data_IF_021886291537
#
_entry.id   IF_021886291537
#
_cell.length_a   1.000
_cell.length_b   1.000
_cell.length_c   1.000
_cell.angle_alpha   90.00
_cell.angle_beta   90.00
_cell.angle_gamma   90.00
#
_symmetry.space_group_name_H-M   'P 1'
#
loop_
_entity.id
_entity.type
_entity.pdbx_description
1 polymer ?
#
# COMPACT_ATOMS: atom_id res chain seq x y z
N UNK A 1 -2.08 12.64 -11.55
CA UNK A 1 -1.79 11.68 -10.23
C UNK A 1 -2.99 11.01 -9.75
N UNK A 2 -2.90 10.23 -9.60
CA UNK A 2 -4.09 9.52 -8.68
C UNK A 2 -4.10 9.18 -7.12
N UNK A 3 -5.41 9.18 -6.48
CA UNK A 3 -5.03 8.71 -4.96
C UNK A 3 -5.89 7.66 -4.70
N UNK A 4 -5.08 7.50 -3.29
CA UNK A 4 -5.41 5.83 -2.54
C UNK A 4 -5.53 6.06 -1.09
N UNK A 5 -6.67 5.38 -0.59
CA UNK A 5 -6.90 5.26 0.90
C UNK A 5 -5.67 3.97 1.48
N UNK A 6 -5.25 4.46 2.84
CA UNK A 6 -4.78 3.48 3.33
C UNK A 6 -4.95 2.56 3.84
N UNK A 7 -5.19 1.05 4.46
CA UNK A 7 -6.29 0.78 5.61
C UNK A 7 -5.19 -0.40 5.92
N UNK A 8 -5.03 -0.16 7.39
CA UNK A 8 -3.86 -0.79 8.68
C UNK A 8 -4.54 -1.51 9.68
N UNK A 9 -6.07 -0.73 10.17
CA UNK A 9 -6.63 -1.63 11.02
C UNK A 9 -5.53 -1.28 12.56
N UNK A 10 -5.31 -0.51 12.89
CA UNK A 10 -4.44 0.07 13.84
C UNK A 10 -5.13 0.28 15.17
N UNK A 11 -5.06 -0.92 15.98
CA UNK A 11 -5.93 -0.40 17.28
C UNK A 11 -4.65 -0.89 18.20
N UNK A 12 -5.26 1.00 19.06
CA UNK A 12 -4.16 1.60 20.31
C UNK A 12 -4.50 0.80 21.57
N UNK A 13 -3.38 0.26 21.97
CA UNK A 13 -3.86 -0.55 23.39
C UNK A 13 -4.17 0.43 24.31
N UNK A 14 -4.83 1.75 24.37
CA UNK A 14 -6.17 2.20 24.87
C UNK A 14 -6.90 1.99 24.44
N UNK A 15 -7.69 2.15 23.25
CA UNK A 15 -9.14 1.63 22.56
C UNK A 15 -8.92 0.41 23.16
N UNK A 16 -7.96 -0.41 22.72
CA UNK A 16 -8.30 -2.22 23.23
C UNK A 16 -8.56 -2.07 24.82
N UNK A 17 -8.45 -1.71 25.84
CA UNK A 17 -8.30 -1.61 27.01
C UNK A 17 -9.50 -0.69 27.73
N UNK A 18 -10.00 0.08 26.29
CA UNK A 18 -11.07 0.64 27.21
C UNK A 18 -12.26 -0.16 26.48
N UNK A 19 -12.13 -0.85 25.79
CA UNK A 19 -13.25 -1.58 24.96
C UNK A 19 -12.67 -2.84 24.06
N UNK A 20 -12.51 -4.24 25.05
CA UNK A 20 -12.21 -5.40 25.10
C UNK A 20 -12.56 -6.05 24.10
N UNK A 21 -13.28 -5.89 24.32
CA UNK A 21 -14.80 -6.84 23.12
C UNK A 21 -15.29 -6.40 21.84
N UNK A 22 -14.88 -5.03 21.95
CA UNK A 22 -15.21 -4.30 20.70
C UNK A 22 -14.78 -3.31 20.00
N UNK A 23 -13.29 -3.27 20.05
CA UNK A 23 -12.11 -2.19 19.31
C UNK A 23 -12.07 -2.63 18.53
N UNK A 24 -11.59 -4.28 18.11
CA UNK A 24 -11.49 -4.70 16.75
C UNK A 24 -12.57 -4.62 15.31
N UNK A 25 -13.49 -4.83 16.35
CA UNK A 25 -14.61 -4.97 14.98
C UNK A 25 -15.00 -3.44 14.99
N UNK A 26 -14.44 -2.61 16.15
CA UNK A 26 -14.99 -1.23 15.29
C UNK A 26 -14.16 -0.90 14.86
N UNK A 27 -12.84 -1.07 14.66
CA UNK A 27 -11.69 -0.46 13.97
C UNK A 27 -11.73 -0.93 12.77
N UNK A 28 -12.27 -2.28 12.15
CA UNK A 28 -12.55 -3.21 10.90
C UNK A 28 -13.63 -2.07 10.21
N UNK A 29 -14.52 -1.85 11.00
CA UNK A 29 -15.87 -1.33 10.16
C UNK A 29 -15.52 0.43 9.96
N UNK A 30 -14.95 0.82 11.01
CA UNK A 30 -14.77 2.38 10.42
C UNK A 30 -13.89 2.21 8.94
N UNK A 31 -12.71 1.41 8.93
CA UNK A 31 -11.97 0.91 7.89
C UNK A 31 -12.53 0.93 6.55
N UNK A 32 -13.88 -0.33 6.77
CA UNK A 32 -14.64 -0.06 5.79
C UNK A 32 -15.45 1.18 5.36
N UNK A 33 -16.13 1.81 6.13
CA UNK A 33 -16.56 2.58 5.99
C UNK A 33 -16.00 4.25 5.27
N UNK A 34 -14.68 4.34 5.79
CA UNK A 34 -13.69 5.46 4.78
C UNK A 34 -13.59 4.54 3.61
N UNK A 35 -13.05 3.58 3.17
CA UNK A 35 -12.99 2.67 1.81
C UNK A 35 -13.99 3.68 0.96
N UNK A 36 -15.54 3.35 1.64
CA UNK A 36 -17.17 3.42 0.69
C UNK A 36 -17.28 4.67 0.68
N UNK A 37 -16.62 5.74 1.45
CA UNK A 37 -17.06 7.05 1.35
C UNK A 37 -15.97 7.73 0.25
N UNK A 38 -14.34 6.99 0.45
CA UNK A 38 -13.05 7.09 -0.78
C UNK A 38 -14.39 6.62 -1.96
N UNK A 39 -14.98 5.78 -2.13
CA UNK A 39 -15.27 5.44 -3.98
C UNK A 39 -16.38 6.52 -3.97
N UNK A 40 -17.38 6.60 -3.02
CA UNK A 40 -18.22 8.04 -3.19
C UNK A 40 -17.75 9.48 -3.59
N UNK A 41 -16.14 9.81 -2.99
CA UNK A 41 -15.93 10.92 -3.22
C UNK A 41 -15.08 10.82 -4.37
N UNK A 42 -14.86 10.08 -4.97
CA UNK A 42 -13.93 10.17 -6.36
C UNK A 42 -12.07 9.39 -6.28
N UNK A 43 -12.44 8.74 -5.33
CA UNK A 43 -10.92 8.44 -5.38
C UNK A 43 -10.24 7.21 -5.52
N UNK A 44 -9.65 6.48 -6.18
CA UNK A 44 -9.31 5.53 -7.50
C UNK A 44 -8.70 3.99 -6.65
N UNK A 45 -8.05 4.43 -5.47
CA UNK A 45 -7.46 3.23 -4.70
C UNK A 45 -7.57 3.18 -3.45
N UNK A 46 -7.78 1.90 -2.86
CA UNK A 46 -8.08 1.24 -1.35
C UNK A 46 -6.72 0.52 -1.22
N UNK A 47 -5.59 0.77 -0.15
CA UNK A 47 -4.68 -0.41 -0.08
C UNK A 47 -4.36 -0.93 1.18
N UNK A 48 -4.68 -1.90 1.47
CA UNK A 48 -4.66 -3.09 2.70
C UNK A 48 -3.63 -3.39 3.11
N UNK A 49 -2.95 -3.36 4.05
CA UNK A 49 -1.97 -4.58 4.37
C UNK A 49 -2.15 -5.34 4.64
N UNK A 50 -1.06 -6.34 4.69
CA UNK A 50 -0.86 -7.58 5.59
C UNK A 50 0.07 -7.79 6.83
N UNK A 51 -0.20 -8.02 7.89
CA UNK A 51 0.33 -8.14 9.38
C UNK A 51 0.35 -9.25 10.17
N UNK A 52 1.27 -9.73 10.88
CA UNK A 52 1.23 -11.25 11.88
C UNK A 52 2.09 -10.46 13.20
N UNK A 53 1.47 -10.58 13.98
CA UNK A 53 1.63 -10.57 15.20
C UNK A 53 2.17 -9.30 15.73
N UNK A 54 1.65 -8.35 15.68
CA UNK A 54 2.39 -6.73 15.72
C UNK A 54 1.20 -6.11 16.73
N UNK A 55 0.59 -7.02 17.40
CA UNK A 55 -0.48 -6.28 18.52
C UNK A 55 -0.83 -5.22 18.31
N UNK A 56 -0.85 -4.13 18.56
CA UNK A 56 -1.82 -2.76 18.10
C UNK A 56 -1.47 -2.15 16.70
N UNK A 57 -0.01 -2.28 16.07
CA UNK A 57 0.27 -1.81 15.09
C UNK A 57 -1.00 -2.02 13.98
N UNK A 58 -1.05 -3.34 13.62
CA UNK A 58 -2.01 -3.66 12.73
C UNK A 58 -2.29 -5.20 13.20
N UNK A 59 -4.00 -5.74 13.21
CA UNK A 59 -5.06 -6.19 13.20
C UNK A 59 -5.06 -6.79 11.88
N UNK A 60 -4.57 -6.01 10.75
CA UNK A 60 -5.43 -6.69 9.41
C UNK A 60 -4.09 -8.25 8.98
N UNK A 61 -4.36 -8.98 9.68
CA UNK A 61 -3.90 -10.34 9.31
C UNK A 61 -4.02 -11.38 7.97
N UNK A 62 -5.22 -10.66 7.33
CA UNK A 62 -5.93 -11.39 5.98
C UNK A 62 -6.89 -10.54 5.28
N UNK A 63 -5.99 -9.68 5.08
CA UNK A 63 -6.45 -8.95 3.89
C UNK A 63 -7.15 -9.55 2.78
N UNK A 64 -7.02 -11.04 2.40
CA UNK A 64 -7.96 -11.27 1.33
C UNK A 64 -8.71 -12.06 1.72
N UNK A 65 -9.39 -11.36 2.90
CA UNK A 65 -10.79 -11.16 3.28
C UNK A 65 -11.43 -9.96 3.22
N UNK A 66 -10.77 -9.34 3.75
CA UNK A 66 -10.88 -7.17 3.73
C UNK A 66 -11.54 -6.98 2.45
N UNK A 67 -10.51 -7.17 1.67
CA UNK A 67 -10.15 -6.62 0.37
C UNK A 67 -11.62 -7.03 -0.81
N UNK A 68 -11.93 -8.39 -0.79
CA UNK A 68 -13.29 -8.74 -1.77
C UNK A 68 -14.18 -7.83 -0.48
N UNK A 69 -14.55 -7.56 0.34
CA UNK A 69 -15.78 -7.28 1.22
C UNK A 69 -15.48 -5.38 1.12
N UNK A 70 -14.80 -5.12 1.03
CA UNK A 70 -14.65 -3.67 0.75
C UNK A 70 -15.46 -3.81 -1.24
N UNK A 71 -14.32 -4.65 -2.01
CA UNK A 71 -14.56 -4.69 -2.94
C UNK A 71 -16.31 -4.97 -3.68
N UNK A 72 -16.88 -6.22 -2.49
CA UNK A 72 -18.06 -5.82 -2.48
C UNK A 72 -19.09 -4.86 -2.34
N UNK A 73 -18.71 -3.15 -1.24
CA UNK A 73 -19.33 -2.69 -0.83
C UNK A 73 -18.75 -0.97 -1.52
N UNK A 74 -17.88 -1.28 -2.51
CA UNK A 74 -17.44 -0.28 -3.68
C UNK A 74 -17.69 -0.29 -5.24
N UNK A 75 -17.72 0.60 -5.87
CA UNK A 75 -18.19 0.17 -7.38
C UNK A 75 -17.18 0.68 -8.44
N UNK A 76 -16.23 1.69 -7.79
CA UNK A 76 -15.63 2.16 -8.81
C UNK A 76 -14.09 1.95 -8.94
N UNK A 77 -13.64 2.19 -7.17
CA UNK A 77 -12.20 2.07 -6.26
C UNK A 77 -11.71 0.81 -7.00
N UNK A 78 -10.42 1.01 -6.73
CA UNK A 78 -9.41 -0.25 -6.96
C UNK A 78 -9.46 -0.79 -5.79
N UNK A 79 -9.31 -1.92 -5.47
CA UNK A 79 -8.71 -2.38 -4.42
C UNK A 79 -7.27 -3.60 -4.25
N UNK A 80 -6.05 -2.96 -3.70
CA UNK A 80 -4.98 -3.51 -3.15
C UNK A 80 -3.98 -4.03 -2.33
N UNK A 81 -3.26 -4.92 -2.44
CA UNK A 81 -2.74 -5.64 -1.39
C UNK A 81 -1.51 -4.65 -1.37
N UNK A 82 -1.36 -4.20 0.19
CA UNK A 82 0.39 -3.41 -0.06
C UNK A 82 0.45 -3.87 1.68
N UNK A 83 1.09 -5.01 1.52
CA UNK A 83 1.55 -6.19 0.64
C UNK A 83 0.73 -7.60 0.75
N UNK A 84 0.87 -8.49 -0.27
CA UNK A 84 1.04 -9.70 0.08
C UNK A 84 1.97 -10.25 0.73
N UNK A 85 2.32 -10.81 1.42
CA UNK A 85 3.34 -11.37 1.83
C UNK A 85 3.61 -12.83 1.12
N UNK A 86 4.44 -12.81 0.20
CA UNK A 86 4.19 -13.92 -1.09
C UNK A 86 5.49 -14.95 -0.67
N UNK A 87 6.27 -15.31 0.59
CA UNK A 87 7.22 -15.83 0.83
C UNK A 87 6.61 -16.93 1.60
N UNK A 88 6.89 -18.54 0.84
CA UNK A 88 6.31 -19.89 0.92
C UNK A 88 5.61 -20.33 2.25
N UNK A 89 6.39 -19.77 3.55
CA UNK A 89 6.14 -20.44 4.75
C UNK A 89 4.88 -19.38 5.34
N UNK A 90 5.00 -18.18 4.94
CA UNK A 90 3.29 -17.37 5.62
C UNK A 90 2.46 -17.34 4.65
N UNK A 91 2.85 -17.82 2.91
CA UNK A 91 1.70 -18.11 1.93
C UNK A 91 2.28 -18.82 1.01
N UNK A 92 1.75 -20.07 0.84
CA UNK A 92 2.16 -20.87 -0.29
C UNK A 92 1.64 -20.29 -1.58
N UNK A 93 2.83 -20.10 -3.16
CA UNK A 93 2.28 -19.39 -3.79
C UNK A 93 1.14 -19.90 -4.88
N UNK A 94 0.92 -21.14 -4.61
CA UNK A 94 -0.05 -21.61 -5.94
C UNK A 94 -1.32 -20.74 -4.57
N UNK A 95 -1.54 -20.89 -3.59
CA UNK A 95 -2.46 -20.07 -2.80
C UNK A 95 -2.81 -18.63 -2.98
N UNK A 96 -1.70 -18.21 -2.94
CA UNK A 96 -1.43 -16.14 -3.63
C UNK A 96 -2.20 -16.48 -5.01
N UNK A 97 -1.64 -17.42 -6.05
CA UNK A 97 -2.50 -17.57 -6.94
C UNK A 97 -3.79 -17.77 -7.23
N UNK A 98 -4.15 -18.38 -6.30
CA UNK A 98 -5.49 -18.34 -6.55
C UNK A 98 -6.86 -17.25 -5.83
N UNK A 99 -6.03 -16.86 -4.69
CA UNK A 99 -6.56 -16.18 -3.78
C UNK A 99 -6.80 -14.55 -5.23
N UNK A 100 -5.70 -14.17 -5.50
CA UNK A 100 -5.68 -12.86 -6.30
C UNK A 100 -6.50 -13.25 -7.49
N UNK A 101 -6.40 -14.27 -8.51
CA UNK A 101 -7.24 -14.84 -9.33
C UNK A 101 -9.02 -14.95 -9.17
N UNK A 102 -9.28 -15.23 -7.46
CA UNK A 102 -10.50 -15.35 -7.13
C UNK A 102 -10.77 -13.53 -7.01
N UNK A 103 -10.02 -12.97 -6.32
CA UNK A 103 -10.21 -11.74 -5.80
C UNK A 103 -10.76 -10.84 -7.04
N UNK A 104 -9.30 -10.85 -7.91
CA UNK A 104 -9.70 -10.44 -9.52
C UNK A 104 -11.30 -10.95 -10.32
N UNK A 105 -11.59 -11.76 -10.53
CA UNK A 105 -12.95 -12.01 -10.92
C UNK A 105 -14.25 -11.81 -9.93
N UNK A 106 -14.20 -11.35 -8.09
CA UNK A 106 -15.00 -11.37 -7.34
C UNK A 106 -15.27 -9.14 -7.44
N UNK A 107 -13.78 -8.96 -7.72
CA UNK A 107 -13.81 -7.11 -7.95
C UNK A 107 -14.16 -6.79 -9.10
N UNK A 108 -14.24 -7.32 -10.19
CA UNK A 108 -14.95 -7.66 -12.31
C UNK A 108 -13.70 -6.86 -12.37
N UNK A 109 -11.94 -7.17 -12.07
CA UNK A 109 -11.22 -6.65 -12.90
C UNK A 109 -10.33 -5.47 -11.73
N UNK A 110 -10.73 -4.90 -10.63
CA UNK A 110 -10.45 -3.95 -9.70
C UNK A 110 -9.25 -3.96 -8.95
N UNK A 111 -8.66 -5.15 -9.16
CA UNK A 111 -7.81 -6.06 -7.64
C UNK A 111 -5.90 -5.39 -8.96
N UNK A 112 -4.99 -4.81 -7.47
CA UNK A 112 -4.16 -4.84 -7.65
C UNK A 112 -3.55 -5.23 -7.09
N UNK A 113 -2.35 -6.12 -7.64
CA UNK A 113 -1.93 -7.22 -7.10
C UNK A 113 -0.51 -6.45 -6.17
N UNK A 114 -0.48 -6.02 -5.25
CA UNK A 114 0.76 -5.73 -4.23
C UNK A 114 1.95 -6.62 -3.62
N UNK A 115 3.03 -7.14 -4.00
CA UNK A 115 3.87 -8.15 -3.67
C UNK A 115 4.53 -7.51 -2.28
N UNK A 116 5.31 -8.50 -1.75
CA UNK A 116 6.57 -7.93 -0.66
C UNK A 116 7.02 -9.45 -0.08
N UNK A 117 8.06 -9.30 0.78
CA UNK A 117 8.34 -10.41 1.63
C UNK A 117 8.28 -10.38 3.08
N UNK A 118 7.54 -9.29 3.50
CA UNK A 118 7.56 -9.01 4.79
C UNK A 118 8.52 -7.68 5.21
N UNK A 119 8.30 -7.03 6.17
CA UNK A 119 9.42 -5.84 6.99
C UNK A 119 9.71 -6.13 8.44
N UNK A 120 9.22 -7.05 8.53
CA UNK A 120 9.28 -7.68 10.72
C UNK A 120 9.95 -8.20 11.06
N UNK A 121 10.47 -8.64 11.90
CA UNK A 121 11.50 -9.86 12.25
C UNK A 121 10.83 -10.48 13.03
N UNK A 122 9.36 -9.99 13.73
CA UNK A 122 8.62 -10.70 14.56
C UNK A 122 7.56 -11.26 13.88
N UNK A 123 7.19 -10.61 12.70
CA UNK A 123 6.33 -11.82 11.53
C UNK A 123 7.62 -13.02 10.89
N UNK A 124 8.39 -12.67 10.33
CA UNK A 124 9.28 -13.97 10.08
C UNK A 124 9.65 -14.74 10.73
N UNK A 125 10.19 -14.40 11.95
CA UNK A 125 10.24 -15.24 13.04
C UNK A 125 9.04 -15.98 13.12
N UNK A 126 8.13 -15.62 13.30
CA UNK A 126 6.95 -16.22 13.99
C UNK A 126 6.21 -17.54 12.70
N UNK A 127 6.23 -17.28 11.40
CA UNK A 127 6.21 -18.15 10.30
C UNK A 127 7.53 -19.08 10.46
N UNK A 128 8.36 -19.12 11.31
CA UNK A 128 9.92 -19.83 11.33
C UNK A 128 11.14 -19.65 9.90
N UNK A 129 11.26 -18.89 9.69
CA UNK A 129 11.77 -17.83 8.66
C UNK A 129 12.88 -17.24 9.82
N UNK A 130 13.77 -17.85 9.05
CA UNK A 130 15.48 -17.37 10.38
C UNK A 130 15.98 -16.16 9.90
N UNK A 131 15.82 -15.49 8.65
CA UNK A 131 16.29 -14.23 8.73
C UNK A 131 15.71 -13.42 7.25
N UNK A 132 15.86 -12.03 7.36
CA UNK A 132 15.43 -11.53 6.19
C UNK A 132 15.92 -11.23 4.91
N UNK A 133 17.38 -12.27 4.84
CA UNK A 133 17.94 -12.54 3.41
C UNK A 133 17.45 -13.28 2.89
N UNK A 134 17.11 -14.78 3.60
CA UNK A 134 16.47 -15.94 3.27
C UNK A 134 14.79 -15.31 2.66
N UNK A 135 14.02 -14.21 2.99
CA UNK A 135 12.82 -13.46 2.56
C UNK A 135 12.99 -13.48 1.57
N UNK A 136 13.84 -12.52 0.92
CA UNK A 136 14.25 -11.80 -0.21
C UNK A 136 14.23 -13.40 -0.85
N UNK A 137 15.45 -14.12 -1.14
CA UNK A 137 15.68 -15.17 -2.15
C UNK A 137 14.31 -16.31 -1.82
N UNK A 138 12.90 -16.11 -1.48
CA UNK A 138 12.11 -16.72 -1.12
C UNK A 138 11.19 -16.00 -2.28
N UNK A 139 11.14 -14.79 -2.07
CA UNK A 139 10.31 -13.94 -2.89
C UNK A 139 10.62 -13.91 -4.57
N UNK A 140 12.29 -13.70 -4.15
CA UNK A 140 13.01 -13.92 -5.91
C UNK A 140 12.36 -15.23 -6.63
N UNK A 141 12.30 -16.35 -5.64
CA UNK A 141 11.91 -17.61 -6.29
C UNK A 141 10.19 -17.74 -6.21
N UNK A 142 9.23 -17.45 -5.33
CA UNK A 142 7.97 -17.26 -5.36
C UNK A 142 7.25 -16.37 -6.77
N UNK A 143 7.57 -15.24 -7.11
CA UNK A 143 6.82 -14.03 -7.74
C UNK A 143 7.14 -15.11 -9.24
N UNK A 144 7.93 -15.44 -10.14
CA UNK A 144 7.85 -15.54 -11.21
C UNK A 144 7.05 -16.66 -11.47
N UNK A 145 6.90 -17.36 -10.38
CA UNK A 145 6.34 -18.85 -10.43
C UNK A 145 4.41 -18.59 -10.06
N UNK A 146 4.14 -17.64 -8.91
CA UNK A 146 2.65 -17.06 -9.51
C UNK A 146 2.54 -17.18 -10.79
N UNK A 147 2.98 -15.98 -11.66
CA UNK A 147 3.06 -15.60 -13.10
C UNK A 147 2.48 -17.00 -13.88
N UNK A 148 3.73 -17.93 -13.37
CA UNK A 148 3.91 -19.33 -14.52
C UNK A 148 2.14 -19.83 -14.37
N UNK A 149 2.12 -20.54 -13.02
CA UNK A 149 0.90 -21.02 -12.65
C UNK A 149 -0.81 -20.14 -13.65
N UNK A 150 -0.69 -18.80 -13.43
CA UNK A 150 -1.32 -18.06 -14.06
C UNK A 150 -1.83 -18.58 -15.23
N UNK A 151 -0.49 -18.56 -16.11
CA UNK A 151 -0.14 -18.89 -17.97
C UNK A 151 -0.69 -20.64 -18.11
N UNK A 152 0.52 -21.46 -17.34
CA UNK A 152 0.19 -22.71 -18.00
C UNK A 152 -1.07 -23.45 -17.59
N UNK A 153 -1.35 -24.37 -18.74
CA UNK A 153 -2.53 -25.40 -18.47
C UNK A 153 -2.26 -26.04 -17.27
N UNK A 154 -0.59 -26.63 -17.30
CA UNK A 154 -0.72 -27.63 -15.82
C UNK A 154 0.68 -27.12 -15.67
N UNK A 155 0.88 -27.45 -14.28
CA UNK A 155 1.78 -26.80 -13.42
C UNK A 155 2.27 -27.31 -12.50
N UNK A 156 3.75 -27.64 -12.58
CA UNK A 156 4.44 -27.93 -11.88
C UNK A 156 6.03 -27.51 -11.26
N UNK A 157 6.59 -27.72 -9.75
CA UNK A 157 7.43 -26.48 -9.55
C UNK A 157 8.58 -27.71 -8.99
N UNK A 158 9.78 -27.51 -8.71
CA UNK A 158 10.64 -28.26 -7.85
C UNK A 158 12.02 -26.71 -7.76
N UNK A 159 11.43 -26.52 -6.47
CA UNK A 159 11.98 -25.12 -5.74
C UNK A 159 12.75 -25.45 -4.32
N UNK A 160 13.59 -24.25 -4.24
CA UNK A 160 14.81 -24.30 -2.99
C UNK A 160 13.85 -24.29 -1.71
N UNK A 161 12.26 -23.28 -1.89
CA UNK A 161 11.67 -22.38 -0.81
C UNK A 161 10.36 -23.38 -0.64
N UNK A 162 10.22 -24.27 -2.36
CA UNK A 162 8.66 -24.75 -2.23
C UNK A 162 9.10 -25.85 -3.43
N UNK A 163 7.94 -26.62 -3.40
CA UNK A 163 7.80 -27.49 -4.71
C UNK A 163 6.27 -28.00 -5.12
N UNK A 164 5.65 -28.44 -5.83
CA UNK A 164 4.27 -28.03 -6.30
C UNK A 164 4.34 -29.72 -7.15
N UNK A 165 3.77 -31.01 -7.11
CA UNK A 165 3.32 -31.85 -8.07
C UNK A 165 2.32 -31.18 -9.11
N UNK A 166 2.39 -31.92 -10.71
CA UNK A 166 1.41 -31.37 -11.72
C UNK A 166 0.12 -31.32 -11.25
N UNK A 167 -0.29 -29.59 -11.08
CA UNK A 167 -1.56 -29.60 -11.12
C UNK A 167 -2.21 -28.57 -11.95
N UNK A 168 -3.31 -27.81 -12.32
CA UNK A 168 -3.90 -27.39 -12.36
C UNK A 168 -4.62 -26.08 -12.03
N UNK A 169 -3.71 -24.71 -11.82
CA UNK A 169 -3.87 -23.78 -10.67
C UNK A 169 -5.18 -23.26 -11.14
N UNK A 170 -6.36 -22.65 -10.75
CA UNK A 170 -7.75 -22.19 -10.91
C UNK A 170 -8.12 -21.80 -9.80
N UNK A 171 -8.83 -20.85 -9.66
CA UNK A 171 -9.71 -19.85 -11.11
C UNK A 171 -8.12 -19.42 -11.72
N UNK A 172 -8.23 -18.91 -13.17
CA UNK A 172 -7.26 -18.25 -13.43
C UNK A 172 -7.42 -16.78 -13.26
N UNK A 173 -6.82 -15.07 -13.49
CA UNK A 173 -7.15 -14.49 -13.43
C UNK A 173 -8.59 -13.94 -14.36
N UNK A 174 -9.38 -12.82 -13.76
CA UNK A 174 -10.26 -12.00 -15.09
C UNK A 174 -9.28 -11.38 -15.62
N UNK A 175 -9.20 -10.53 -14.91
CA UNK A 175 -7.97 -9.42 -15.91
C UNK A 175 -7.06 -10.56 -17.09
N UNK A 176 -7.11 -10.02 -18.04
CA UNK A 176 -6.15 -10.12 -18.95
C UNK A 176 -4.78 -9.19 -19.13
N UNK A 177 -3.30 -9.39 -19.58
CA UNK A 177 -2.95 -10.68 -19.26
C UNK A 177 -3.28 -11.14 -17.57
N UNK A 178 -2.97 -10.90 -16.67
CA UNK A 178 -2.64 -10.90 -15.56
C UNK A 178 -3.17 -8.85 -14.83
N UNK A 179 -3.91 -9.43 -13.35
CA UNK A 179 -3.81 -7.69 -12.71
C UNK A 179 -2.70 -7.29 -12.60
N UNK A 180 -2.91 -5.87 -12.35
CA UNK A 180 -1.25 -4.81 -12.08
C UNK A 180 -1.03 -5.37 -11.09
N UNK A 181 0.51 -5.33 -11.43
CA UNK A 181 2.09 -6.22 -10.10
C UNK A 181 2.37 -5.00 -9.33
N UNK A 182 2.74 -5.01 -8.38
CA UNK A 182 3.49 -4.23 -7.64
C UNK A 182 4.13 -4.75 -6.53
N UNK A 183 4.95 -4.03 -6.17
CA UNK A 183 6.02 -4.37 -5.37
C UNK A 183 6.32 -3.28 -4.44
N UNK A 184 6.72 -3.98 -2.80
CA UNK A 184 7.06 -2.95 -1.83
C UNK A 184 8.46 -2.69 -1.93
N UNK A 185 8.42 -1.21 -1.76
CA UNK A 185 10.26 -0.49 -2.14
C UNK A 185 10.31 0.47 -1.28
N UNK A 186 11.55 0.10 -0.34
CA UNK A 186 12.11 0.79 1.22
C UNK A 186 13.53 1.46 0.78
N UNK A 187 14.13 1.05 -0.37
CA UNK A 187 16.02 1.05 -0.73
C UNK A 187 15.77 1.26 -2.12
N UNK A 188 17.22 2.35 -2.74
CA UNK A 188 17.79 2.30 -3.79
C UNK A 188 17.45 0.91 -4.73
N UNK A 189 17.85 -0.06 -3.83
CA UNK A 189 18.15 -1.12 -4.73
C UNK A 189 16.97 -1.72 -4.89
N UNK A 190 15.57 -1.74 -4.66
CA UNK A 190 14.87 -2.41 -4.32
C UNK A 190 13.61 -1.59 -5.08
N UNK A 191 14.05 0.14 -5.90
CA UNK A 191 13.40 0.81 -6.19
C UNK A 191 14.05 0.33 -7.98
N UNK A 192 14.89 0.22 -7.66
CA UNK A 192 15.78 -0.41 -9.47
C UNK A 192 14.92 -1.48 -9.41
N UNK A 193 15.67 -2.54 -8.69
CA UNK A 193 14.74 -3.93 -8.98
C UNK A 193 13.55 -3.89 -9.43
N UNK A 194 12.46 -3.22 -8.54
CA UNK A 194 11.22 -2.89 -9.38
C UNK A 194 10.99 -2.49 -10.91
N UNK A 195 11.58 -1.33 -11.46
CA UNK A 195 11.79 -0.80 -12.50
C UNK A 195 12.38 -2.19 -13.43
N UNK A 196 13.53 -2.49 -13.30
CA UNK A 196 13.80 -3.62 -14.53
C UNK A 196 12.82 -4.90 -14.21
N UNK A 197 11.91 -5.07 -13.49
CA UNK A 197 11.00 -6.03 -13.51
C UNK A 197 9.78 -5.82 -13.94
N UNK A 198 9.49 -4.36 -14.60
CA UNK A 198 8.74 -3.65 -14.58
C UNK A 198 7.00 -3.52 -13.78
N UNK A 199 7.63 -3.62 -12.58
CA UNK A 199 6.69 -4.17 -11.51
C UNK A 199 6.67 -2.31 -10.86
N UNK A 200 5.18 -2.09 -10.67
CA UNK A 200 4.58 -0.83 -9.96
C UNK A 200 5.28 -0.74 -8.42
N UNK A 201 6.01 0.65 -7.53
CA UNK A 201 6.74 0.45 -6.69
C UNK A 201 5.60 1.20 -5.60
N UNK A 202 5.43 0.63 -4.56
CA UNK A 202 4.78 0.94 -3.60
C UNK A 202 5.53 1.41 -2.30
N UNK A 203 5.98 2.36 -2.30
CA UNK A 203 6.72 3.13 -1.37
C UNK A 203 6.49 3.72 0.21
N UNK A 204 6.45 2.64 1.01
CA UNK A 204 5.95 3.42 2.43
C UNK A 204 6.96 4.12 2.85
N UNK A 205 6.79 5.44 3.55
CA UNK A 205 7.47 6.47 3.79
C UNK A 205 7.63 7.49 5.03
N UNK A 206 8.03 7.83 6.12
CA UNK A 206 8.07 8.79 6.54
C UNK A 206 9.08 10.35 6.23
N UNK A 207 9.49 10.43 5.24
CA UNK A 207 10.37 11.37 4.95
C UNK A 207 9.83 12.61 4.04
N UNK A 208 10.44 13.52 3.53
CA UNK A 208 9.64 14.69 2.83
C UNK A 208 9.41 14.21 1.46
N UNK A 209 8.81 14.31 0.74
CA UNK A 209 8.91 14.39 -1.11
C UNK A 209 10.32 14.27 -1.51
N UNK A 210 11.43 15.37 -1.37
CA UNK A 210 12.81 15.59 -1.29
C UNK A 210 13.60 14.56 -0.90
N UNK A 211 13.27 13.52 -0.34
CA UNK A 211 13.68 12.31 0.22
C UNK A 211 13.79 11.53 -0.91
N UNK A 212 12.52 11.53 -1.36
CA UNK A 212 12.09 10.61 -2.31
C UNK A 212 12.60 10.70 -3.72
N UNK A 213 12.62 12.10 -4.27
CA UNK A 213 13.11 12.24 -5.60
C UNK A 213 14.03 11.30 -6.00
N UNK A 214 15.10 11.04 -5.45
CA UNK A 214 16.06 10.31 -5.69
C UNK A 214 15.75 8.73 -6.16
N UNK A 215 15.01 8.46 -5.32
CA UNK A 215 14.47 6.64 -5.12
C UNK A 215 13.42 6.64 -6.87
N UNK A 216 12.10 7.74 -6.72
CA UNK A 216 11.60 7.71 -8.04
C UNK A 216 12.51 7.79 -8.91
N UNK A 217 13.60 8.86 -9.05
CA UNK A 217 14.22 8.95 -10.51
C UNK A 217 15.07 7.39 -10.76
N UNK A 218 15.84 6.76 -9.64
CA UNK A 218 16.31 5.71 -9.71
C UNK A 218 15.30 4.83 -10.57
N UNK A 219 14.37 4.48 -9.93
CA UNK A 219 13.13 3.73 -10.55
C UNK A 219 13.03 4.24 -11.59
N UNK A 220 12.36 5.50 -12.18
CA UNK A 220 11.87 6.01 -13.69
C UNK A 220 13.39 5.33 -14.78
N UNK A 221 14.47 5.30 -14.00
CA UNK A 221 15.65 5.29 -14.70
C UNK A 221 15.48 3.99 -15.12
N UNK A 222 15.09 3.09 -13.92
CA UNK A 222 15.70 1.44 -14.62
C UNK A 222 14.07 0.45 -15.49
N UNK A 223 13.12 1.52 -14.94
CA UNK A 223 11.89 1.09 -15.86
C UNK A 223 11.96 1.26 -16.92
N UNK A 224 12.43 2.04 -18.22
CA UNK A 224 13.09 2.45 -19.38
C UNK A 224 13.20 1.15 -19.87
N UNK A 225 14.43 0.46 -19.51
CA UNK A 225 14.88 -0.52 -19.59
C UNK A 225 14.25 -1.87 -19.13
N UNK A 226 13.25 -2.05 -18.69
CA UNK A 226 12.36 -3.48 -17.90
C UNK A 226 12.32 -4.49 -18.92
N UNK A 227 12.85 -5.53 -18.15
CA UNK A 227 12.39 -6.84 -18.50
C UNK A 227 10.82 -7.05 -18.27
N UNK A 228 10.14 -6.69 -18.16
CA UNK A 228 9.01 -7.31 -16.99
C UNK A 228 8.98 -8.75 -16.89
N UNK A 229 8.50 -8.91 -15.66
CA UNK A 229 8.77 -10.73 -15.05
C UNK A 229 7.29 -10.86 -15.44
N UNK A 230 6.33 -9.81 -15.62
CA UNK A 230 4.64 -9.83 -16.26
C UNK A 230 4.42 -9.85 -17.60
N UNK A 231 3.33 -9.58 -18.04
CA UNK A 231 2.92 -9.72 -19.28
C UNK A 231 3.01 -8.06 -19.81
N UNK A 232 3.38 -7.08 -18.90
CA UNK A 232 3.41 -5.50 -19.42
C UNK A 232 4.21 -4.79 -18.21
N UNK A 233 4.28 -3.78 -18.20
CA UNK A 233 4.81 -2.71 -17.96
C UNK A 233 3.77 -1.86 -16.77
N UNK A 234 4.08 -2.09 -15.38
CA UNK A 234 3.26 -1.29 -14.68
C UNK A 234 4.27 0.38 -14.03
N UNK A 235 4.69 0.91 -15.04
CA UNK A 235 5.40 2.02 -14.80
C UNK A 235 4.50 2.95 -14.02
N UNK A 236 4.14 2.65 -11.96
CA UNK A 236 3.70 3.76 -11.40
C UNK A 236 4.51 3.89 -10.27
N UNK A 237 4.43 4.65 -10.02
CA UNK A 237 5.27 5.15 -8.60
C UNK A 237 4.49 5.73 -7.19
N UNK A 238 3.59 4.57 -6.14
CA UNK A 238 2.64 5.40 -5.19
C UNK A 238 3.72 5.58 -3.63
N UNK A 239 3.16 6.14 -3.31
CA UNK A 239 3.86 6.94 -2.02
C UNK A 239 3.03 6.90 -1.05
N UNK A 240 3.08 6.42 0.36
CA UNK A 240 2.19 6.85 1.51
C UNK A 240 2.45 8.12 2.18
N UNK A 241 1.76 8.71 2.82
CA UNK A 241 1.61 9.84 3.75
C UNK A 241 0.20 10.32 4.58
N UNK A 242 0.46 11.03 5.52
CA UNK A 242 -0.91 11.05 5.81
C UNK A 242 -1.63 12.42 6.13
N UNK A 243 -2.81 12.13 5.77
CA UNK A 243 -3.88 13.52 5.59
C UNK A 243 -4.78 13.50 6.57
N UNK A 244 -4.58 15.31 6.75
CA UNK A 244 -5.63 15.57 7.71
C UNK A 244 -6.36 16.68 6.65
N UNK A 245 -7.70 16.67 5.95
CA UNK A 245 -8.17 17.93 5.25
C UNK A 245 -9.37 18.12 5.83
N UNK A 246 -9.79 20.15 6.20
CA UNK A 246 -10.36 20.12 6.99
C UNK A 246 -11.03 21.66 6.19
N UNK A 247 -12.12 21.59 6.58
CA UNK A 247 -12.29 23.61 5.62
C UNK A 247 -11.58 24.72 6.44
N UNK A 248 -11.02 24.68 7.66
CA UNK A 248 -10.38 25.56 8.39
C UNK A 248 -8.68 24.55 8.43
N UNK A 249 -8.27 25.00 8.02
CA UNK A 249 -6.48 24.81 8.17
C UNK A 249 -5.96 24.46 9.48
N UNK A 250 -6.65 25.67 10.28
CA UNK A 250 -5.95 25.78 11.51
C UNK A 250 -7.05 24.80 12.66
N UNK A 251 -7.72 24.28 12.41
CA UNK A 251 -8.28 23.02 13.39
C UNK A 251 -8.00 21.85 12.25
N UNK A 252 -7.73 21.76 11.19
CA UNK A 252 -7.00 20.80 10.73
C UNK A 252 -5.38 20.54 11.22
N UNK A 253 -4.46 21.69 11.66
CA UNK A 253 -3.48 21.48 12.13
C UNK A 253 -3.38 20.99 13.91
N UNK A 254 -4.67 21.48 14.31
CA UNK A 254 -5.10 21.49 15.63
C UNK A 254 -5.49 19.86 16.19
N UNK A 255 -5.89 19.01 14.92
CA UNK A 255 -6.56 17.58 14.65
C UNK A 255 -5.24 16.70 14.71
N UNK A 256 -4.38 17.70 13.95
CA UNK A 256 -2.92 16.57 13.68
C UNK A 256 -2.06 16.65 14.85
N UNK A 257 -1.96 17.37 15.47
CA UNK A 257 -1.01 17.61 17.03
C UNK A 257 -1.73 16.67 18.03
N UNK A 258 -3.40 16.05 18.19
CA UNK A 258 -3.75 15.57 18.71
C UNK A 258 -3.89 13.97 18.83
N UNK A 259 -3.71 13.47 16.84
CA UNK A 259 -4.01 12.52 16.69
C UNK A 259 -2.86 11.14 17.15
N UNK A 260 -2.32 11.55 18.27
CA UNK A 260 -0.61 10.43 18.34
C UNK A 260 -0.14 9.86 17.44
N UNK A 261 0.42 11.09 16.18
CA UNK A 261 1.15 10.32 15.13
C UNK A 261 2.40 9.86 15.57
N UNK A 262 2.68 10.66 16.44
CA UNK A 262 4.33 10.02 17.10
C UNK A 262 3.95 9.03 17.12
N UNK A 263 3.52 8.55 18.52
CA UNK A 263 3.32 7.07 19.08
C UNK A 263 2.94 5.82 17.61
N UNK A 264 2.19 6.31 16.96
CA UNK A 264 1.82 5.25 15.71
C UNK A 264 2.97 4.85 15.12
N UNK A 265 3.96 6.11 14.84
CA UNK A 265 5.61 6.01 14.19
C UNK A 265 6.35 5.93 15.14
N UNK A 266 6.25 5.53 16.63
CA UNK A 266 7.23 4.83 17.58
C UNK A 266 7.22 3.57 17.09
N UNK A 267 5.81 2.97 17.32
CA UNK A 267 5.06 1.70 16.74
C UNK A 267 5.66 0.95 15.14
N UNK A 268 6.01 1.56 13.99
CA UNK A 268 6.42 1.83 12.90
C UNK A 268 8.00 1.34 13.24
N UNK A 269 8.75 2.04 14.02
CA UNK A 269 10.37 1.43 14.48
C UNK A 269 10.07 0.42 14.78
N UNK A 270 9.53 0.37 16.19
CA UNK A 270 9.12 -1.03 16.99
C UNK A 270 9.01 -2.43 15.75
N UNK A 271 8.38 -2.27 15.06
CA UNK A 271 7.86 -3.44 14.14
C UNK A 271 8.89 -3.89 12.82
N UNK A 272 8.83 -2.78 11.98
CA UNK A 272 9.23 -2.60 10.65
C UNK A 272 10.65 -2.37 11.34
N UNK A 273 11.45 -3.35 11.86
CA UNK A 273 12.80 -3.13 12.52
C UNK A 273 13.39 -3.23 11.18
N UNK A 274 13.21 -3.98 9.94
CA UNK A 274 13.98 -4.25 9.00
C UNK A 274 14.19 -2.72 8.05
N UNK A 275 13.73 -1.82 7.89
CA UNK A 275 13.63 -0.61 7.96
C UNK A 275 14.68 0.01 8.73
N UNK A 276 15.84 0.73 7.86
CA UNK A 276 17.13 2.17 8.56
C UNK A 276 16.58 2.77 9.57
N UNK A 277 16.19 2.69 11.34
CA UNK A 277 15.99 3.82 12.11
C UNK A 277 16.73 4.87 11.71
N UNK A 278 16.21 6.38 11.31
CA UNK A 278 16.71 7.62 11.29
C UNK A 278 17.41 8.06 12.35
N UNK A 279 18.80 8.48 12.76
CA UNK A 279 19.12 9.25 13.38
C UNK A 279 19.02 10.10 14.20
N UNK A 280 18.38 9.91 15.95
CA UNK A 280 18.08 10.63 16.89
C UNK A 280 16.84 10.15 17.10
N UNK A 281 15.94 9.37 16.46
CA UNK A 281 14.66 8.55 16.39
C UNK A 281 15.03 7.41 17.44
N UNK A 282 14.40 7.78 18.87
CA UNK A 282 14.55 6.89 20.21
C UNK A 282 14.36 5.30 19.79
N UNK A 283 14.99 4.22 20.21
CA UNK A 283 14.76 2.91 20.39
C UNK A 283 13.12 2.57 21.49
N UNK A 284 12.38 1.87 20.85
CA UNK A 284 11.31 1.48 21.99
C UNK A 284 11.76 0.84 23.14
N UNK A 285 11.44 0.76 24.59
CA UNK A 285 10.09 1.29 24.93
C UNK A 285 10.28 3.03 24.79
N UNK A 286 11.47 3.91 24.12
CA UNK A 286 11.30 5.35 24.19
C UNK A 286 10.63 5.60 23.25
N UNK A 287 9.45 6.54 23.39
CA UNK A 287 8.77 6.82 22.28
C UNK A 287 9.43 8.53 21.65
N UNK A 288 8.99 8.39 20.36
CA UNK A 288 8.95 9.88 19.67
C UNK A 288 8.13 10.72 20.28
N UNK A 289 8.89 11.83 20.62
CA UNK A 289 8.16 12.91 21.13
C UNK A 289 7.22 13.83 20.44
N UNK A 290 5.28 13.84 20.69
CA UNK A 290 4.62 14.91 19.83
C UNK A 290 5.49 16.26 19.75
N UNK A 291 5.20 16.59 17.87
CA UNK A 291 5.61 17.24 17.47
C UNK A 291 4.92 18.88 18.12
N UNK A 292 5.81 19.94 18.85
CA UNK A 292 5.50 21.47 18.64
C UNK A 292 4.87 21.84 17.31
N UNK A 293 4.08 22.64 17.26
CA UNK A 293 3.55 23.16 16.59
C UNK A 293 4.43 23.89 15.64
N UNK A 294 5.29 24.55 16.07
CA UNK A 294 6.34 24.85 14.67
C UNK A 294 7.06 23.72 14.01
N UNK A 295 7.10 22.18 14.54
CA UNK A 295 7.56 21.09 13.93
C UNK A 295 6.64 20.27 13.09
N UNK A 296 5.33 20.98 13.67
CA UNK A 296 4.27 20.37 12.94
C UNK A 296 4.46 21.23 11.31
N UNK A 297 4.16 22.27 11.29
CA UNK A 297 4.22 23.58 10.69
C UNK A 297 5.38 23.42 9.34
N UNK A 298 6.73 23.00 10.04
CA UNK A 298 7.37 22.71 9.27
C UNK A 298 7.60 21.30 8.28
N UNK A 299 6.71 20.72 9.11
CA UNK A 299 6.62 18.77 8.05
C UNK A 299 5.62 19.27 6.85
N UNK A 300 4.27 20.00 7.22
CA UNK A 300 3.70 20.53 6.20
C UNK A 300 3.98 21.18 5.36
N UNK A 301 4.93 22.11 5.26
CA UNK A 301 5.47 22.62 4.31
C UNK A 301 6.48 21.81 3.48
N UNK A 302 7.49 21.56 4.27
CA UNK A 302 8.34 20.48 3.22
C UNK A 302 7.45 19.04 2.60
N UNK A 303 6.05 19.18 3.09
CA UNK A 303 5.29 17.77 2.53
C UNK A 303 5.25 16.69 3.02
N UNK A 304 5.76 16.71 4.12
CA UNK A 304 5.81 15.12 5.14
C UNK A 304 4.21 15.06 5.60
N UNK A 305 4.13 16.02 5.43
CA UNK A 305 2.44 15.06 6.03
C UNK A 305 1.46 16.35 5.22
N UNK A 306 0.45 15.74 4.65
CA UNK A 306 -0.70 16.40 3.89
C UNK A 306 -2.05 16.93 4.81
N UNK A 307 -1.40 18.03 5.58
CA UNK A 307 -2.37 18.95 6.73
C UNK A 307 -2.95 20.26 6.17
N UNK A 308 -4.14 20.54 6.86
CA UNK A 308 -4.42 22.29 6.15
C UNK A 308 -5.73 21.88 5.75
N UNK A 309 -6.06 23.15 5.09
CA UNK A 309 -7.50 23.38 4.01
C UNK A 309 -6.98 22.78 2.77
N UNK A 310 -8.31 22.60 1.90
CA UNK A 310 -7.59 21.91 0.71
C UNK A 310 -6.73 22.72 -0.41
N UNK A 311 -6.46 24.08 -0.40
CA UNK A 311 -5.44 24.89 -1.08
C UNK A 311 -4.12 24.44 0.01
N UNK A 312 -4.33 23.83 0.89
CA UNK A 312 -2.90 24.16 1.43
C UNK A 312 -2.48 22.51 1.07
N UNK A 313 -3.62 21.28 1.06
CA UNK A 313 -3.61 19.93 0.73
C UNK A 313 -2.79 20.17 -0.48
N UNK A 314 -3.60 20.79 -1.39
CA UNK A 314 -3.39 21.00 -2.93
C UNK A 314 -1.83 21.34 -3.02
N UNK A 315 -1.09 22.25 -2.48
CA UNK A 315 0.24 22.67 -2.39
C UNK A 315 1.13 21.46 -2.03
N UNK A 316 0.97 20.49 -0.79
CA UNK A 316 1.87 19.67 -0.66
C UNK A 316 1.67 18.61 -1.31
N UNK A 317 0.64 18.29 -2.28
CA UNK A 317 -0.14 17.13 -3.07
C UNK A 317 1.30 17.33 -4.75
N UNK A 318 0.84 18.75 -5.08
CA UNK A 318 2.49 19.17 -5.88
C UNK A 318 3.28 19.29 -5.64
N UNK A 319 4.11 18.91 -4.39
CA UNK A 319 5.64 18.38 -4.01
C UNK A 319 5.47 16.88 -4.58
N UNK A 320 4.89 16.31 -4.25
CA UNK A 320 4.89 14.85 -5.00
C UNK A 320 4.54 14.58 -6.20
N UNK A 321 3.76 15.55 -6.90
CA UNK A 321 3.58 15.55 -7.92
C UNK A 321 5.03 16.12 -9.33
N UNK A 322 5.33 17.11 -8.70
CA UNK A 322 6.58 17.13 -9.06
C UNK A 322 7.76 16.72 -8.94
N UNK A 323 7.90 15.43 -8.18
CA UNK A 323 9.07 14.72 -8.30
C UNK A 323 8.40 13.55 -9.19
N UNK A 324 7.85 13.41 -9.43
CA UNK A 324 7.29 12.31 -10.57
C UNK A 324 6.98 10.99 -9.55
N UNK A 325 5.92 11.08 -8.52
CA UNK A 325 5.16 10.40 -7.81
C UNK A 325 3.93 10.32 -8.65
N UNK A 326 3.35 9.08 -8.73
CA UNK A 326 2.20 8.96 -9.91
C UNK A 326 0.92 8.72 -9.13
N UNK A 327 0.87 8.11 -7.63
CA UNK A 327 -0.20 7.88 -7.05
C UNK A 327 0.09 8.34 -5.22
N UNK A 328 -0.76 8.93 -4.66
CA UNK A 328 -0.36 9.26 -3.06
C UNK A 328 -1.54 8.52 -2.69
N UNK A 329 -0.96 7.85 -1.68
CA UNK A 329 -1.96 6.75 -0.95
C UNK A 329 -1.77 7.57 0.65
N UNK A 330 -2.90 7.66 1.50
CA UNK A 330 -3.21 8.18 2.75
C UNK A 330 -3.34 7.19 3.49
N UNK A 331 -2.54 7.44 4.75
CA UNK A 331 -3.33 7.00 5.88
C UNK A 331 -4.02 8.37 6.87
N UNK A 332 -5.28 8.03 6.90
CA UNK A 332 -6.35 9.00 7.36
C UNK A 332 -6.81 8.40 9.17
N UNK A 333 -6.51 7.14 9.49
CA UNK A 333 -7.20 7.05 10.84
C UNK A 333 -5.19 6.36 11.23
N UNK A 334 -5.18 7.13 11.69
CA UNK A 334 -3.54 7.07 12.71
C UNK A 334 -4.01 7.24 14.32
N UNK A 335 -4.44 6.40 15.25
CA UNK A 335 -4.86 6.40 16.79
C UNK A 335 -6.03 6.75 16.76
N UNK A 336 -5.93 7.87 17.52
CA UNK A 336 -7.27 8.79 18.20
C UNK A 336 -8.06 9.10 17.79
N UNK A 337 -7.97 8.97 16.22
CA UNK A 337 -8.82 10.51 15.65
C UNK A 337 -10.32 10.27 15.72
N UNK A 338 -11.25 11.08 15.81
CA UNK A 338 -12.66 10.52 15.69
C UNK A 338 -12.95 10.17 14.41
N UNK A 339 -13.87 9.13 13.89
CA UNK A 339 -14.24 8.81 12.40
C UNK A 339 -15.03 9.75 11.74
N UNK A 340 -15.89 10.82 12.23
CA UNK A 340 -16.46 12.06 11.75
C UNK A 340 -15.51 13.14 11.16
N UNK A 341 -14.50 12.91 11.72
CA UNK A 341 -13.23 13.92 11.03
C UNK A 341 -12.42 13.20 10.14
N UNK A 342 -12.30 12.44 10.05
CA UNK A 342 -11.38 11.33 8.63
C UNK A 342 -12.06 11.16 8.06
N UNK A 343 -14.22 11.22 7.82
CA UNK A 343 -14.50 10.99 6.50
C UNK A 343 -15.05 12.32 6.47
N UNK A 344 -14.84 13.00 6.98
CA UNK A 344 -14.89 14.84 6.68
C UNK A 344 -13.60 15.32 5.78
N UNK A 345 -12.70 14.41 6.19
CA UNK A 345 -11.20 14.79 5.24
C UNK A 345 -11.49 14.05 4.19
N UNK A 346 -11.54 12.66 4.25
CA UNK A 346 -11.41 11.74 2.65
C UNK A 346 -12.50 12.73 2.03
N UNK A 347 -13.62 13.22 2.27
CA UNK A 347 -15.04 13.73 1.55
C UNK A 347 -14.20 14.93 0.81
N UNK A 348 -13.83 15.82 1.77
CA UNK A 348 -13.61 17.37 1.38
C UNK A 348 -12.40 17.48 0.20
N UNK A 349 -11.86 16.67 0.79
CA UNK A 349 -9.86 16.11 0.07
C UNK A 349 -10.59 15.98 -1.60
N UNK A 350 -11.50 14.23 -1.39
CA UNK A 350 -12.06 13.70 -2.91
C UNK A 350 -13.00 14.73 -3.93
N UNK A 351 -13.08 16.10 -3.13
CA UNK A 351 -14.31 16.93 -3.48
C UNK A 351 -13.65 17.85 -4.41
N UNK A 352 -12.79 18.74 -3.09
CA UNK A 352 -12.02 19.82 -4.18
C UNK A 352 -10.42 19.76 -3.77
N UNK A 353 -10.01 18.89 -4.21
CA UNK A 353 -8.46 18.62 -4.50
C UNK A 353 -7.84 17.28 -5.50
N UNK A 354 -8.72 16.28 -5.10
CA UNK A 354 -8.82 15.24 -6.49
C UNK A 354 -8.78 15.93 -7.67
N UNK A 355 -9.72 16.47 -7.95
CA UNK A 355 -10.30 17.26 -9.36
C UNK A 355 -9.09 18.16 -10.07
N UNK A 356 -8.13 18.76 -9.16
CA UNK A 356 -6.86 19.32 -9.40
C UNK A 356 -6.07 18.71 -10.61
N UNK A 357 -5.75 17.24 -10.19
CA UNK A 357 -4.50 16.10 -10.44
C UNK A 357 -5.32 15.41 -10.74
N UNK A 358 -5.93 14.39 -10.76
CA UNK A 358 -6.30 13.54 -11.56
C UNK A 358 -7.80 13.84 -12.40
N UNK A 359 -7.66 14.22 -13.52
CA UNK A 359 -8.40 14.30 -14.75
C UNK A 359 -9.10 13.54 -15.45
N UNK A 360 -8.76 12.00 -15.43
CA UNK A 360 -9.01 11.05 -16.53
C UNK A 360 -10.04 10.00 -15.05
N UNK A 361 -11.18 9.87 -15.64
CA UNK A 361 -11.99 8.37 -14.96
C UNK A 361 -11.21 6.97 -15.07
N UNK A 362 -10.21 6.80 -15.84
CA UNK A 362 -9.46 5.82 -16.03
C UNK A 362 -8.19 5.57 -14.89
N UNK A 363 -8.39 4.40 -14.61
CA UNK A 363 -6.83 4.42 -14.02
C UNK A 363 -5.66 3.99 -14.56
N UNK A 364 -4.55 4.57 -14.25
CA UNK A 364 -3.44 4.34 -14.53
C UNK A 364 -2.88 3.36 -15.32
N UNK A 365 -3.32 1.89 -14.35
CA UNK A 365 -3.19 0.78 -14.41
C UNK A 365 -3.75 -0.18 -15.19
N UNK A 366 -4.91 0.62 -15.62
CA UNK A 366 -5.83 0.17 -16.42
C UNK A 366 -5.14 0.44 -18.05
N UNK A 367 -5.62 1.59 -18.36
CA UNK A 367 -4.23 2.19 -19.26
C UNK A 367 -3.00 1.65 -19.88
N UNK A 368 -2.45 0.89 -18.81
CA UNK A 368 -1.00 0.21 -19.30
C UNK A 368 -1.22 -0.79 -19.51
N UNK A 369 -2.15 -1.56 -19.06
CA UNK A 369 -2.11 -3.13 -19.61
C UNK A 369 -3.00 -3.09 -20.96
N UNK A 370 -4.11 -2.36 -21.40
CA UNK A 370 -4.72 -2.17 -22.56
C UNK A 370 -3.88 -1.82 -23.52
N UNK A 371 -2.80 -1.27 -23.22
CA UNK A 371 -1.87 -0.57 -24.53
C UNK A 371 -0.77 -1.57 -24.60
N UNK A 372 -0.53 -2.01 -23.60
CA UNK A 372 0.44 -3.24 -23.76
C UNK A 372 -0.78 -4.45 -24.40
N UNK A 373 -1.53 -5.08 -24.60
CA UNK A 373 -2.49 -5.82 -25.05
C UNK A 373 -2.84 -4.89 -26.21
N UNK A 374 -3.07 -3.88 -27.08
CA UNK A 374 -3.40 -3.54 -28.42
C UNK A 374 -1.53 -3.89 -29.09
N UNK A 375 -0.58 -3.63 -28.66
CA UNK A 375 0.88 -4.03 -29.53
C UNK A 375 0.94 -5.07 -29.32
N UNK A 376 0.54 -6.23 -28.63
CA UNK A 376 0.46 -7.74 -28.74
C UNK A 376 -0.55 -7.95 -29.92
N UNK A 377 -1.70 -7.48 -29.98
CA UNK A 377 -2.42 -7.83 -31.15
C UNK A 377 -1.71 -7.24 -32.84
N UNK A 378 -0.95 -6.34 -32.50
CA UNK A 378 -0.82 -5.92 -34.17
C UNK A 378 0.33 -7.04 -34.86
N UNK A 379 0.94 -7.94 -33.28
CA UNK A 379 2.43 -9.14 -34.19
C UNK A 379 1.93 -10.20 -34.28
N UNK A 380 0.41 -10.43 -34.83
CA UNK A 380 0.51 -11.89 -34.95
C UNK A 380 -0.18 -11.67 -36.33
#
# INVERSE_FOLDING_TARGET
>A
MEFGLFVQAHVPQQEAAADPDGAEHSRLMRELELAEACDRAGWKYVWSVEHHFLEEYSHLSASEIMLPYIAARTKRIHVGSAIYNITPPVNHPARIAERVAMLDHLSEGRFEFGTGRGSSSTEFKGFGIPDGETTRAMYDEALPQILRMWKEESYSYEGRFFSMPERKVLPRPYTRPHPPIWVACGSPSTFEKAGRLGLGALCFSLGSPSDFAPLIATYKQAIRHAEPVGDYVNDNVACVTALVCLPDGRAARDVALTMGGSYHTSLVFRYLDTFPRPAGVPAWPALIPEPTREQLEARIRDGQRVVGDPDECARAVKLYADIGCDQLIFGVLASTQPQEIALQSVTLFGREVIPRFDHDPIHSTVRMREAAMKGMGNGR
#
